data_IF_742342660112
#
_entry.id   IF_742342660112
#
_cell.length_a   1.000
_cell.length_b   1.000
_cell.length_c   1.000
_cell.angle_alpha   90.00
_cell.angle_beta   90.00
_cell.angle_gamma   90.00
#
_symmetry.space_group_name_H-M   'P 1'
#
loop_
_entity.id
_entity.type
_entity.pdbx_description
1 polymer ?
#
# COMPACT_ATOMS: atom_id res chain seq x y z
N UNK A 1 -19.22 12.98 -28.28
CA UNK A 1 -18.63 12.44 -27.50
C UNK A 1 -18.85 12.78 -25.86
N UNK A 2 -19.23 11.69 -25.27
CA UNK A 2 -19.62 11.49 -24.07
C UNK A 2 -18.47 12.24 -23.13
N UNK A 3 -18.73 13.27 -21.89
CA UNK A 3 -18.15 14.00 -21.16
C UNK A 3 -17.98 13.05 -20.15
N UNK A 4 -16.69 12.02 -20.29
CA UNK A 4 -16.44 11.53 -18.78
C UNK A 4 -15.15 11.86 -18.14
N UNK A 5 -15.31 11.98 -16.83
CA UNK A 5 -14.59 12.72 -15.35
C UNK A 5 -14.18 11.50 -15.12
N UNK A 6 -12.71 11.97 -14.57
CA UNK A 6 -12.10 11.03 -13.89
C UNK A 6 -11.39 11.89 -12.42
N UNK A 7 -11.80 10.78 -11.13
CA UNK A 7 -11.73 12.16 -10.02
C UNK A 7 -10.26 10.95 -9.24
N UNK A 8 -9.24 12.24 -9.46
CA UNK A 8 -7.77 11.51 -9.00
C UNK A 8 -6.69 11.18 -10.06
N UNK A 9 -5.32 11.51 -10.07
CA UNK A 9 -4.29 11.02 -11.08
C UNK A 9 -3.40 10.02 -10.48
N UNK A 10 -3.78 9.32 -9.65
CA UNK A 10 -3.15 8.09 -9.21
C UNK A 10 -3.16 6.61 -10.04
N UNK A 11 -2.56 5.89 -9.96
CA UNK A 11 -2.59 4.78 -10.96
C UNK A 11 -3.67 4.02 -11.32
N UNK A 12 -4.74 4.26 -10.64
CA UNK A 12 -6.45 3.66 -11.57
C UNK A 12 -6.69 4.92 -12.13
N UNK A 13 -6.65 6.24 -11.63
CA UNK A 13 -7.29 7.38 -12.40
C UNK A 13 -6.70 7.02 -13.97
N UNK A 14 -5.13 6.67 -14.01
CA UNK A 14 -4.77 6.68 -15.66
C UNK A 14 -4.92 5.50 -15.72
N UNK A 15 -4.88 4.32 -15.20
CA UNK A 15 -6.06 3.38 -15.95
C UNK A 15 -7.02 3.43 -16.60
N UNK A 16 -8.03 4.27 -15.92
CA UNK A 16 -8.94 4.62 -16.74
C UNK A 16 -8.87 5.93 -17.87
N UNK A 17 -8.20 6.67 -17.94
CA UNK A 17 -7.86 7.39 -19.11
C UNK A 17 -7.14 6.47 -20.24
N UNK A 18 -6.42 5.38 -19.75
CA UNK A 18 -5.78 4.76 -21.01
C UNK A 18 -7.22 3.88 -21.41
N UNK A 19 -7.83 3.03 -20.94
CA UNK A 19 -9.21 2.78 -21.24
C UNK A 19 -9.55 3.67 -22.37
N UNK A 20 -9.90 4.73 -21.47
CA UNK A 20 -11.05 5.46 -22.20
C UNK A 20 -10.45 6.04 -23.17
N UNK A 21 -9.15 6.49 -23.79
CA UNK A 21 -8.52 6.66 -24.87
C UNK A 21 -8.24 5.47 -25.60
N UNK A 22 -8.43 4.31 -25.48
CA UNK A 22 -8.56 3.38 -26.38
C UNK A 22 -9.98 3.29 -27.76
N UNK A 23 -10.88 4.28 -26.61
CA UNK A 23 -12.28 4.33 -27.51
C UNK A 23 -12.74 5.58 -27.84
N UNK A 24 -11.01 6.02 -28.52
CA UNK A 24 -10.86 7.47 -28.53
C UNK A 24 -11.48 8.86 -27.59
N UNK A 25 -11.55 8.60 -26.61
CA UNK A 25 -12.05 9.41 -25.70
C UNK A 25 -11.01 10.07 -24.58
N UNK A 26 -11.10 11.52 -24.83
CA UNK A 26 -9.82 11.76 -23.59
C UNK A 26 -10.45 12.60 -22.40
N UNK A 27 -10.50 11.50 -21.48
CA UNK A 27 -11.08 12.39 -20.36
C UNK A 27 -10.88 13.53 -19.64
N UNK A 28 -11.68 14.23 -19.11
CA UNK A 28 -11.41 15.36 -18.16
C UNK A 28 -10.83 14.26 -16.33
N UNK A 29 -9.53 14.68 -16.32
CA UNK A 29 -8.99 14.18 -14.98
C UNK A 29 -8.44 15.66 -13.77
N UNK A 30 -9.36 15.18 -12.45
CA UNK A 30 -9.39 16.09 -11.33
C UNK A 30 -8.39 15.39 -10.25
N UNK A 31 -7.55 16.36 -9.91
CA UNK A 31 -6.92 16.01 -8.77
C UNK A 31 -6.54 16.85 -7.89
N UNK A 32 -6.76 17.04 -6.22
CA UNK A 32 -6.67 17.94 -5.54
C UNK A 32 -5.82 18.24 -4.88
N UNK A 33 -4.47 17.33 -5.20
CA UNK A 33 -2.91 18.09 -5.42
C UNK A 33 -2.48 18.82 -6.47
N UNK A 34 -1.51 19.33 -6.04
CA UNK A 34 -0.53 20.78 -7.19
C UNK A 34 0.51 19.41 -8.00
N UNK A 35 0.07 18.06 -7.85
CA UNK A 35 1.02 17.26 -8.58
C UNK A 35 0.71 15.83 -8.81
N UNK A 36 0.80 14.97 -9.88
CA UNK A 36 0.45 13.33 -10.04
C UNK A 36 0.66 12.65 -9.29
N UNK A 37 0.09 11.40 -9.69
CA UNK A 37 0.45 10.20 -9.19
C UNK A 37 -0.12 9.35 -8.09
N UNK A 38 -0.81 10.41 -7.42
CA UNK A 38 -1.21 9.83 -6.03
C UNK A 38 -0.04 9.04 -5.17
N UNK A 39 -0.64 8.05 -4.41
CA UNK A 39 0.07 7.19 -3.85
C UNK A 39 1.34 6.84 -4.27
N UNK A 40 1.42 6.84 -6.05
CA UNK A 40 2.72 6.61 -6.61
C UNK A 40 3.30 7.48 -6.87
N UNK A 41 3.31 8.67 -6.56
CA UNK A 41 4.26 10.36 -6.38
C UNK A 41 5.91 9.43 -5.85
N UNK A 42 6.42 10.88 -6.73
CA UNK A 42 7.96 10.56 -5.84
C UNK A 42 8.46 12.12 -5.84
N UNK A 43 9.06 12.12 -4.76
CA UNK A 43 9.81 13.59 -4.33
C UNK A 43 11.20 13.10 -4.39
N UNK A 44 11.62 14.53 -4.68
CA UNK A 44 13.24 14.87 -4.96
C UNK A 44 13.34 16.00 -3.89
N UNK A 45 14.25 15.87 -2.88
CA UNK A 45 14.38 16.32 -2.14
C UNK A 45 15.91 17.28 -1.91
N UNK A 46 16.90 18.45 -1.41
CA UNK A 46 18.07 18.54 -1.14
C UNK A 46 18.51 17.70 -0.30
N UNK A 47 19.49 17.53 -0.06
CA UNK A 47 20.64 17.37 -1.69
C UNK A 47 20.72 16.56 -2.69
N UNK A 48 19.87 15.53 -3.30
CA UNK A 48 19.41 15.20 -4.03
C UNK A 48 18.61 13.95 -3.61
N UNK A 49 18.35 13.36 -2.26
CA UNK A 49 17.35 12.27 -1.86
C UNK A 49 15.82 12.49 -2.69
N UNK A 50 15.61 11.13 -3.41
CA UNK A 50 14.52 10.60 -3.92
C UNK A 50 13.89 9.67 -3.02
N UNK A 51 12.44 9.90 -2.69
CA UNK A 51 11.63 8.80 -1.91
C UNK A 51 10.46 8.73 -2.82
N UNK A 52 9.38 7.65 -2.80
CA UNK A 52 8.41 7.74 -3.27
C UNK A 52 7.09 8.01 -2.00
N UNK A 53 6.44 8.15 -2.39
CA UNK A 53 5.16 8.09 -1.46
C UNK A 53 5.02 6.56 -0.73
N UNK A 54 5.66 5.89 0.11
CA UNK A 54 5.96 4.88 0.08
C UNK A 54 6.38 3.94 -0.37
N UNK A 55 6.98 2.35 0.15
CA UNK A 55 7.88 1.94 -0.84
C UNK A 55 7.09 0.95 -2.21
N UNK A 56 7.63 1.56 -3.07
CA UNK A 56 6.44 1.04 -4.70
C UNK A 56 8.01 0.09 -5.27
N UNK A 57 7.45 -0.83 -5.84
CA UNK A 57 8.07 -1.74 -7.15
C UNK A 57 7.30 -2.51 -7.61
N UNK A 58 7.52 -2.91 -8.84
CA UNK A 58 6.75 -3.49 -9.93
C UNK A 58 7.13 -4.60 -9.87
N UNK A 59 6.33 -5.47 -9.45
CA UNK A 59 6.32 -7.18 -9.88
C UNK A 59 5.75 -7.89 -10.58
N UNK A 60 4.39 -7.49 -11.25
CA UNK A 60 3.11 -8.22 -12.12
C UNK A 60 3.73 -8.80 -12.81
N UNK A 61 3.48 -9.80 -12.78
CA UNK A 61 3.12 -11.24 -13.93
C UNK A 61 2.40 -11.10 -15.23
N UNK A 62 1.66 -9.54 -15.22
CA UNK A 62 1.03 -9.43 -16.64
C UNK A 62 2.09 -8.93 -17.38
N UNK A 63 2.08 -9.85 -19.12
CA UNK A 63 3.27 -9.10 -19.65
C UNK A 63 2.63 -8.05 -20.43
N UNK A 64 1.22 -7.57 -20.77
CA UNK A 64 0.86 -6.13 -20.88
C UNK A 64 1.43 -4.90 -19.99
N UNK A 65 0.94 -5.32 -18.64
CA UNK A 65 1.17 -4.35 -17.87
C UNK A 65 2.87 -3.50 -17.65
N UNK A 66 3.55 -5.27 -17.60
CA UNK A 66 4.75 -5.10 -17.65
C UNK A 66 5.91 -4.70 -19.07
N UNK A 67 5.02 -4.67 -20.24
CA UNK A 67 5.14 -3.83 -21.21
C UNK A 67 5.13 -2.33 -21.39
N UNK A 68 4.24 -2.25 -20.87
CA UNK A 68 3.04 -0.76 -20.96
C UNK A 68 4.23 0.17 -19.78
N UNK A 69 4.45 -0.06 -18.16
CA UNK A 69 5.67 0.08 -17.70
C UNK A 69 6.65 0.08 -17.92
N UNK A 70 7.21 -0.42 -19.24
CA UNK A 70 8.61 -0.16 -19.24
C UNK A 70 8.72 0.81 -20.70
N UNK A 71 7.76 1.04 -21.45
CA UNK A 71 7.53 1.82 -22.05
C UNK A 71 7.32 3.01 -21.96
N UNK A 72 7.11 3.03 -20.91
CA UNK A 72 6.71 4.48 -19.86
C UNK A 72 7.73 5.39 -19.87
N UNK A 73 8.88 4.29 -18.74
CA UNK A 73 10.23 5.22 -19.00
C UNK A 73 10.84 4.47 -20.06
N UNK A 74 10.40 4.51 -21.43
CA UNK A 74 11.57 4.01 -22.53
C UNK A 74 12.54 2.72 -22.26
N UNK A 75 12.07 1.91 -21.55
CA UNK A 75 13.26 0.79 -21.31
C UNK A 75 14.09 0.73 -20.40
N UNK A 76 13.95 1.53 -19.42
CA UNK A 76 15.00 2.18 -18.48
C UNK A 76 14.57 2.28 -17.76
N UNK A 77 14.43 0.88 -16.94
CA UNK A 77 14.37 0.41 -15.46
C UNK A 77 15.35 -0.63 -15.08
N UNK A 78 15.99 -0.98 -13.71
CA UNK A 78 16.80 -1.69 -13.13
C UNK A 78 15.46 -3.04 -12.76
N UNK A 79 16.09 -4.02 -13.02
CA UNK A 79 15.38 -4.96 -12.62
C UNK A 79 16.44 -6.22 -11.40
N UNK A 80 16.09 -6.33 -10.37
CA UNK A 80 16.34 -6.53 -8.54
C UNK A 80 15.89 -7.78 -8.21
N UNK A 81 16.66 -8.42 -7.87
CA UNK A 81 16.49 -9.66 -7.18
C UNK A 81 15.96 -9.01 -5.47
N UNK A 82 14.90 -8.96 -5.19
CA UNK A 82 14.31 -8.83 -3.79
C UNK A 82 14.87 -9.18 -2.32
N UNK A 83 15.64 -8.01 -1.90
CA UNK A 83 16.07 -8.84 -0.43
C UNK A 83 15.29 -7.92 0.63
N UNK A 84 15.27 -9.21 1.96
CA UNK A 84 13.99 -8.81 3.08
C UNK A 84 14.49 -9.70 3.99
N UNK A 85 14.84 -8.89 5.03
CA UNK A 85 15.21 -9.40 6.29
C UNK A 85 13.96 -8.93 7.47
N UNK A 86 13.92 -9.37 8.75
CA UNK A 86 13.39 -9.06 9.51
C UNK A 86 14.38 -8.93 11.15
N UNK A 87 13.50 -7.71 11.75
CA UNK A 87 13.85 -7.93 13.28
C UNK A 87 13.48 -7.95 14.32
N UNK A 88 14.14 -8.69 15.42
CA UNK A 88 12.97 -9.25 16.48
C UNK A 88 14.20 -9.45 17.74
N UNK A 89 14.02 -8.55 18.54
CA UNK A 89 14.99 -8.20 20.18
C UNK A 89 16.36 -8.68 19.88
N UNK A 90 16.69 -7.38 18.63
CA UNK A 90 18.59 -7.48 18.71
C UNK A 90 18.74 -8.51 17.21
N UNK A 91 17.54 -9.80 17.14
CA UNK A 91 17.74 -10.95 16.35
C UNK A 91 17.60 -10.12 14.64
N UNK A 92 18.21 -11.09 13.61
CA UNK A 92 17.78 -10.51 11.96
C UNK A 92 18.20 -11.07 11.16
N UNK A 93 16.97 -12.16 11.56
CA UNK A 93 16.30 -13.58 10.79
C UNK A 93 15.88 -12.64 9.53
N UNK A 94 16.14 -13.91 8.27
CA UNK A 94 15.82 -13.66 6.88
C UNK A 94 14.09 -13.63 6.77
N UNK A 95 13.67 -12.65 5.75
CA UNK A 95 12.31 -12.75 5.32
C UNK A 95 11.53 -14.50 4.54
N UNK A 96 10.79 -14.93 4.66
CA UNK A 96 9.67 -15.16 5.70
C UNK A 96 10.53 -15.46 6.69
N UNK A 97 10.11 -14.91 8.09
CA UNK A 97 11.07 -15.57 9.24
C UNK A 97 10.36 -16.89 9.81
N UNK A 98 8.84 -17.24 9.32
CA UNK A 98 8.35 -18.89 9.49
C UNK A 98 9.34 -19.60 8.94
N UNK A 99 10.14 -19.74 7.45
CA UNK A 99 11.18 -20.38 7.30
C UNK A 99 12.48 -19.89 7.26
N UNK A 100 12.86 -19.15 8.64
CA UNK A 100 14.44 -18.63 9.08
C UNK A 100 14.29 -18.60 10.28
N UNK A 101 14.47 -19.67 10.80
CA UNK A 101 14.55 -19.66 12.45
C UNK A 101 15.79 -19.88 12.85
N UNK A 102 16.98 -20.34 12.01
CA UNK A 102 18.40 -20.57 12.22
C UNK A 102 18.80 -19.04 12.44
N UNK A 103 19.48 -19.15 13.92
CA UNK A 103 20.25 -17.91 14.77
C UNK A 103 19.43 -17.31 15.77
N UNK A 104 17.88 -17.19 15.53
CA UNK A 104 16.94 -16.91 16.93
C UNK A 104 17.36 -18.19 17.87
N UNK A 105 16.79 -17.81 19.45
CA UNK A 105 17.51 -18.41 20.53
C UNK A 105 16.70 -19.41 21.04
N UNK A 106 17.16 -20.33 21.21
CA UNK A 106 16.99 -21.45 21.12
C UNK A 106 15.59 -22.43 21.55
N UNK A 107 15.47 -21.61 22.99
CA UNK A 107 14.13 -21.65 23.20
C UNK A 107 12.82 -20.84 22.57
N UNK A 108 13.43 -20.30 21.87
CA UNK A 108 12.06 -19.67 20.94
C UNK A 108 11.60 -21.11 19.86
N UNK A 109 12.86 -21.11 19.23
CA UNK A 109 13.36 -21.91 18.48
C UNK A 109 12.53 -23.43 18.51
N UNK A 110 13.04 -23.54 19.29
CA UNK A 110 12.32 -25.27 20.39
C UNK A 110 10.71 -24.92 20.36
N UNK A 111 10.30 -24.03 20.72
CA UNK A 111 9.15 -23.60 21.38
C UNK A 111 7.77 -23.57 20.29
N UNK A 112 8.99 -22.93 19.38
CA UNK A 112 7.84 -22.68 18.01
C UNK A 112 7.64 -23.64 17.09
N UNK A 113 8.64 -24.75 16.85
CA UNK A 113 8.90 -25.96 16.69
C UNK A 113 7.88 -26.52 17.29
N UNK A 114 7.83 -26.90 18.96
CA UNK A 114 6.56 -27.85 19.62
C UNK A 114 5.22 -27.40 19.07
N UNK A 115 4.79 -26.16 19.42
CA UNK A 115 3.64 -25.85 19.04
C UNK A 115 3.28 -26.06 17.77
N UNK A 116 3.81 -25.75 16.62
CA UNK A 116 3.73 -25.64 15.34
C UNK A 116 3.06 -27.88 15.33
N UNK A 117 3.92 -28.60 15.45
CA UNK A 117 3.68 -30.11 15.74
C UNK A 117 2.44 -30.06 16.79
N UNK A 118 2.26 -29.44 17.75
CA UNK A 118 0.53 -30.00 18.79
C UNK A 118 -0.32 -29.48 17.92
N UNK A 119 -0.33 -28.43 17.29
CA UNK A 119 -1.40 -27.83 16.70
C UNK A 119 -1.62 -28.50 15.26
N UNK A 120 -0.95 -29.01 14.42
CA UNK A 120 -0.83 -30.38 13.50
C UNK A 120 -1.48 -31.95 13.77
N UNK A 121 -1.51 -31.78 15.39
CA UNK A 121 -2.60 -32.96 16.24
C UNK A 121 -3.50 -32.80 16.66
N UNK A 122 -3.82 -30.89 16.39
CA UNK A 122 -4.87 -30.91 16.83
C UNK A 122 -6.13 -31.21 15.85
N UNK A 123 -7.64 -31.67 15.95
CA UNK A 123 -8.73 -31.50 15.45
C UNK A 123 -9.10 -30.12 14.64
N UNK A 124 -9.33 -30.77 13.05
CA UNK A 124 -9.94 -29.21 12.54
C UNK A 124 -10.64 -28.42 12.95
N UNK A 125 -10.46 -26.69 13.20
CA UNK A 125 -11.70 -26.30 13.97
C UNK A 125 -11.99 -24.74 12.94
N UNK A 126 -12.79 -24.03 13.21
CA UNK A 126 -13.72 -23.29 12.30
C UNK A 126 -12.41 -21.89 11.93
N UNK A 127 -12.17 -21.52 11.36
CA UNK A 127 -11.25 -20.01 11.27
C UNK A 127 -12.37 -18.81 10.91
N UNK A 128 -12.78 -17.98 11.46
CA UNK A 128 -13.55 -16.77 12.11
C UNK A 128 -12.72 -15.68 11.28
N UNK A 129 -11.30 -15.95 11.87
CA UNK A 129 -10.85 -14.46 11.84
C UNK A 129 -8.92 -14.75 11.53
N UNK A 130 -8.43 -13.79 11.59
CA UNK A 130 -7.19 -13.81 11.62
C UNK A 130 -5.96 -14.78 12.20
N UNK A 131 -6.83 -14.26 13.83
CA UNK A 131 -5.89 -14.87 14.95
C UNK A 131 -5.91 -16.32 14.36
N UNK A 132 -7.23 -16.99 14.34
CA UNK A 132 -7.96 -18.02 14.23
C UNK A 132 -6.52 -18.95 13.12
N UNK A 133 -6.12 -18.01 12.11
CA UNK A 133 -5.67 -18.62 10.74
C UNK A 133 -4.25 -19.07 11.15
N UNK A 134 -3.92 -17.71 11.78
CA UNK A 134 -2.37 -17.60 12.44
C UNK A 134 -2.01 -18.93 13.22
N UNK A 135 -2.77 -18.93 14.35
CA UNK A 135 -2.71 -20.40 15.49
C UNK A 135 -2.90 -21.61 14.47
N UNK A 136 -3.84 -21.06 13.94
CA UNK A 136 -4.03 -23.06 13.17
C UNK A 136 -3.03 -23.23 11.99
N UNK A 137 -1.95 -22.01 11.35
CA UNK A 137 -0.94 -22.31 10.26
C UNK A 137 0.46 -22.52 11.29
N UNK A 138 0.75 -21.60 12.17
CA UNK A 138 2.15 -21.98 12.63
C UNK A 138 2.24 -21.73 13.82
N UNK A 139 0.76 -22.48 14.84
CA UNK A 139 1.17 -22.63 16.22
C UNK A 139 0.79 -21.34 17.45
N UNK A 140 0.70 -21.04 18.44
CA UNK A 140 0.43 -21.04 19.53
C UNK A 140 2.20 -19.46 19.05
N UNK A 141 3.32 -20.01 19.86
CA UNK A 141 4.30 -19.56 20.02
C UNK A 141 4.67 -18.64 18.87
N UNK A 142 4.79 -19.08 17.55
CA UNK A 142 5.21 -18.57 16.49
C UNK A 142 4.27 -16.97 16.61
N UNK A 143 2.71 -17.09 16.35
CA UNK A 143 1.83 -16.50 16.02
C UNK A 143 1.69 -15.02 16.95
N UNK A 144 2.08 -15.18 18.19
CA UNK A 144 2.33 -14.12 19.15
C UNK A 144 3.74 -13.40 19.41
N UNK A 145 4.51 -14.16 18.69
CA UNK A 145 6.30 -14.06 18.25
C UNK A 145 6.04 -12.35 17.75
N UNK A 146 5.88 -13.19 16.81
CA UNK A 146 5.90 -12.28 15.11
C UNK A 146 4.91 -11.88 14.44
N UNK A 147 3.64 -12.67 13.94
CA UNK A 147 2.42 -11.85 12.57
C UNK A 147 1.75 -11.18 13.92
N UNK A 148 1.19 -11.79 15.04
CA UNK A 148 0.15 -10.74 15.78
C UNK A 148 0.61 -9.54 16.06
N UNK A 149 1.77 -9.07 16.81
CA UNK A 149 2.61 -8.39 17.04
C UNK A 149 3.13 -7.39 15.51
N UNK A 150 3.09 -7.80 14.48
CA UNK A 150 3.20 -7.19 13.05
C UNK A 150 2.09 -6.78 13.01
N UNK A 151 0.52 -7.29 13.10
CA UNK A 151 -0.77 -6.43 12.82
C UNK A 151 -1.38 -5.84 13.85
N UNK A 152 -0.54 -5.91 14.99
CA UNK A 152 -0.65 -4.54 15.62
C UNK A 152 -0.08 -3.39 15.72
N UNK A 153 1.05 -2.97 15.12
CA UNK A 153 2.11 -2.11 14.75
C UNK A 153 1.22 -1.85 13.48
N UNK A 154 1.04 -2.56 12.21
CA UNK A 154 1.02 -2.17 10.67
C UNK A 154 -0.55 -1.79 10.46
N UNK A 155 -1.67 -2.67 11.07
CA UNK A 155 -2.91 -2.69 10.73
C UNK A 155 -3.35 -2.06 11.99
N UNK A 156 -2.82 -1.48 12.96
CA UNK A 156 -3.42 -0.87 14.15
C UNK A 156 -4.16 -1.57 15.12
N UNK A 157 -5.02 -2.65 14.64
CA UNK A 157 -5.94 -2.98 15.37
C UNK A 157 -5.33 -5.13 15.62
N UNK A 158 -5.63 -5.65 16.57
CA UNK A 158 -5.60 -7.14 16.50
C UNK A 158 -5.89 -7.88 15.74
N UNK A 159 -5.23 -9.20 15.66
CA UNK A 159 -5.40 -9.95 14.29
C UNK A 159 -7.02 -10.63 14.92
N UNK A 160 -7.65 -11.12 15.97
CA UNK A 160 -9.03 -11.58 16.48
C UNK A 160 -9.76 -10.47 15.62
N UNK A 161 -9.79 -8.81 15.46
CA UNK A 161 -10.52 -8.15 14.62
C UNK A 161 -10.04 -7.99 13.13
N UNK A 162 -9.82 -9.13 12.39
CA UNK A 162 -9.54 -8.94 11.46
C UNK A 162 -9.97 -10.37 10.24
N UNK A 163 -10.77 -10.10 9.24
CA UNK A 163 -11.11 -11.18 8.36
C UNK A 163 -9.70 -11.84 7.61
N UNK A 164 -9.61 -12.83 6.80
CA UNK A 164 -8.88 -13.67 6.17
C UNK A 164 -8.70 -13.54 4.53
N UNK A 165 -9.76 -12.32 4.47
CA UNK A 165 -10.28 -12.09 2.65
C UNK A 165 -9.10 -11.06 2.17
N UNK A 166 -7.97 -10.61 2.69
CA UNK A 166 -6.90 -10.55 2.16
C UNK A 166 -5.52 -11.66 2.21
N UNK A 167 -5.41 -12.22 3.10
CA UNK A 167 -4.19 -13.29 2.76
C UNK A 167 -3.84 -13.57 1.06
N UNK A 168 -4.36 -14.40 0.98
CA UNK A 168 -4.41 -14.95 -0.87
C UNK A 168 -2.58 -15.33 -0.36
N UNK A 169 -1.75 -15.32 -1.20
CA UNK A 169 -0.26 -15.74 -1.74
C UNK A 169 0.69 -14.90 -0.61
N UNK A 170 0.16 -14.29 0.23
CA UNK A 170 0.95 -13.21 0.74
C UNK A 170 2.02 -13.39 2.05
N UNK A 171 0.99 -14.47 2.74
CA UNK A 171 1.47 -15.86 3.95
C UNK A 171 1.53 -17.12 3.54
N UNK A 172 2.62 -17.03 3.54
CA UNK A 172 3.24 -18.57 2.75
C UNK A 172 3.05 -19.57 4.31
N UNK A 173 2.38 -20.60 4.13
CA UNK A 173 2.45 -22.13 4.94
C UNK A 173 2.67 -23.17 5.16
N UNK A 174 4.30 -23.29 5.78
CA UNK A 174 5.07 -24.29 5.56
C UNK A 174 4.67 -25.49 5.80
N UNK A 175 4.90 -26.42 5.43
CA UNK A 175 5.65 -27.88 5.90
C UNK A 175 6.50 -28.18 7.13
N UNK A 176 6.52 -29.33 7.49
CA UNK A 176 7.40 -29.15 8.70
C UNK A 176 8.62 -29.05 8.38
N UNK A 177 8.94 -30.11 7.45
CA UNK A 177 10.43 -30.03 6.91
C UNK A 177 10.66 -28.80 6.79
N UNK A 178 10.10 -27.75 5.74
CA UNK A 178 10.63 -27.06 5.86
C UNK A 178 10.79 -25.98 7.20
N UNK A 179 9.96 -25.60 7.88
CA UNK A 179 10.57 -25.23 9.08
C UNK A 179 11.42 -25.72 10.28
N UNK A 180 11.97 -26.91 10.25
CA UNK A 180 12.59 -27.88 10.26
C UNK A 180 14.43 -27.15 9.63
N UNK A 181 14.45 -27.41 8.45
CA UNK A 181 15.32 -26.79 7.85
C UNK A 181 15.37 -25.24 7.86
N UNK A 182 14.97 -24.37 8.02
CA UNK A 182 14.99 -23.31 8.49
C UNK A 182 15.40 -22.72 9.78
N UNK A 183 14.99 -23.65 10.76
CA UNK A 183 15.45 -23.97 11.93
C UNK A 183 17.29 -24.11 11.66
N UNK A 184 17.14 -25.19 11.03
CA UNK A 184 18.83 -26.15 11.50
C UNK A 184 20.15 -24.83 10.89
N UNK A 185 19.47 -24.97 9.27
CA UNK A 185 20.27 -24.02 8.20
C UNK A 185 19.95 -22.69 8.20
N UNK A 186 21.14 -21.98 7.78
CA UNK A 186 21.19 -20.53 7.44
C UNK A 186 20.49 -20.37 5.57
N UNK A 187 20.66 -21.57 5.02
CA UNK A 187 20.08 -21.54 3.77
C UNK A 187 19.03 -22.06 3.61
N UNK A 188 18.18 -21.27 3.84
CA UNK A 188 16.73 -21.90 3.30
C UNK A 188 15.86 -21.55 2.27
N UNK A 189 15.06 -22.23 1.33
CA UNK A 189 14.77 -22.02 0.30
C UNK A 189 14.13 -20.30 0.35
N UNK A 190 14.46 -19.64 -0.90
CA UNK A 190 12.95 -18.49 -1.38
C UNK A 190 12.05 -18.35 -1.66
N UNK A 191 10.83 -18.67 -0.79
CA UNK A 191 9.70 -18.75 -1.21
C UNK A 191 8.83 -18.02 -1.41
N UNK A 192 9.82 -16.58 -0.86
CA UNK A 192 8.68 -15.27 -1.49
C UNK A 192 7.75 -15.25 -2.38
N UNK A 193 6.92 -15.03 -2.59
CA UNK A 193 5.91 -14.65 -3.92
C UNK A 193 6.74 -13.75 -5.08
N UNK A 194 7.55 -12.59 -4.69
CA UNK A 194 7.96 -11.76 -5.58
C UNK A 194 9.49 -11.88 -5.26
N UNK A 195 10.21 -13.17 -6.35
CA UNK A 195 11.56 -12.73 -6.56
C UNK A 195 12.31 -11.66 -7.10
N UNK A 196 11.95 -11.25 -7.97
CA UNK A 196 12.17 -10.07 -8.82
C UNK A 196 11.26 -8.70 -8.96
N UNK A 197 11.60 -7.75 -8.93
CA UNK A 197 10.97 -6.30 -9.38
C UNK A 197 11.72 -5.66 -10.21
N UNK A 198 10.90 -4.85 -11.26
CA UNK A 198 11.19 -3.68 -11.55
C UNK A 198 11.21 -2.32 -11.05
N UNK A 199 11.88 -1.69 -11.31
CA UNK A 199 12.11 -0.05 -10.85
C UNK A 199 12.81 0.87 -11.60
N UNK A 200 12.10 2.28 -12.00
CA UNK A 200 12.31 3.22 -13.16
C UNK A 200 13.97 3.53 -12.65
N UNK A 201 14.87 3.29 -13.55
CA UNK A 201 16.25 3.96 -13.46
C UNK A 201 16.65 5.28 -12.78
N UNK A 202 15.86 6.03 -12.82
CA UNK A 202 15.46 7.34 -12.34
C UNK A 202 13.96 8.01 -12.44
N UNK A 203 14.44 8.86 -11.18
CA UNK A 203 12.83 9.93 -11.25
C UNK A 203 11.98 9.13 -10.35
N UNK A 204 12.12 7.96 -9.26
CA UNK A 204 11.36 7.53 -9.02
C UNK A 204 10.30 6.28 -9.56
N UNK A 205 9.06 5.93 -8.88
CA UNK A 205 8.29 5.23 -9.13
C UNK A 205 7.24 5.91 -9.86
N UNK A 206 7.13 6.95 -10.27
CA UNK A 206 5.93 7.97 -10.80
C UNK A 206 6.39 7.68 -11.92
N UNK A 207 7.96 7.73 -12.81
CA UNK A 207 7.91 8.02 -13.58
C UNK A 207 6.99 6.37 -15.09
N UNK A 208 6.99 5.27 -14.43
CA UNK A 208 5.97 4.57 -14.78
C UNK A 208 4.41 5.04 -15.42
N UNK A 209 3.71 6.56 -14.88
CA UNK A 209 2.96 7.23 -15.94
C UNK A 209 3.33 7.95 -16.84
N UNK A 210 4.49 8.49 -17.18
CA UNK A 210 4.86 9.02 -18.09
C UNK A 210 3.91 9.14 -19.37
N UNK A 211 3.54 7.66 -19.81
CA UNK A 211 3.10 7.38 -21.32
C UNK A 211 1.59 7.78 -20.62
N UNK A 212 0.96 7.42 -20.05
CA UNK A 212 -0.31 8.28 -19.72
C UNK A 212 -0.62 9.42 -19.58
N UNK A 213 -0.27 9.87 -18.57
CA UNK A 213 -0.42 11.72 -18.50
C UNK A 213 -0.71 12.44 -19.97
N UNK A 214 -0.36 11.97 -20.91
CA UNK A 214 -0.87 12.77 -22.39
C UNK A 214 -2.28 12.26 -22.49
N UNK A 215 -2.65 11.60 -22.38
CA UNK A 215 -4.46 10.58 -22.12
C UNK A 215 -5.34 11.44 -21.38
N UNK A 216 -5.07 11.81 -20.61
CA UNK A 216 -5.85 13.00 -20.08
C UNK A 216 -6.02 14.74 -19.95
N UNK A 217 -7.04 15.52 -19.99
CA UNK A 217 -7.21 16.37 -19.89
C UNK A 217 -7.32 16.87 -18.29
N UNK A 218 -5.65 16.97 -17.50
CA UNK A 218 -5.36 17.35 -16.57
C UNK A 218 -6.00 18.15 -15.21
N UNK A 219 -6.62 18.33 -14.36
CA UNK A 219 -6.85 19.96 -13.65
C UNK A 219 -6.17 19.16 -12.49
N UNK A 220 -5.05 20.12 -12.21
CA UNK A 220 -4.51 19.54 -10.77
C UNK A 220 -4.97 20.87 -9.87
N UNK A 221 -5.15 20.65 -8.34
CA UNK A 221 -5.11 21.77 -7.18
C UNK A 221 -6.48 21.88 -7.66
N UNK A 222 -7.72 20.80 -7.75
CA UNK A 222 -9.09 20.75 -7.65
C UNK A 222 -9.53 20.14 -6.68
N UNK A 223 -9.68 20.41 -5.62
CA UNK A 223 -10.39 19.70 -4.87
C UNK A 223 -11.76 19.51 -4.57
N UNK A 224 -12.51 18.03 -4.95
CA UNK A 224 -13.45 18.00 -5.17
C UNK A 224 -14.53 18.31 -3.60
N UNK A 225 -15.75 19.04 -3.66
CA UNK A 225 -16.03 19.25 -2.59
C UNK A 225 -17.76 18.76 -2.39
N UNK A 226 -18.39 18.29 -3.92
CA UNK A 226 -19.69 18.03 -3.84
C UNK A 226 -20.07 17.86 -4.90
N UNK A 227 -21.02 16.67 -4.95
CA UNK A 227 -21.11 15.59 -6.11
C UNK A 227 -22.43 15.51 -6.19
N UNK A 228 -23.37 16.28 -7.15
CA UNK A 228 -24.63 16.18 -7.22
C UNK A 228 -25.37 14.53 -8.30
N UNK A 229 -25.52 13.99 -7.71
CA UNK A 229 -25.73 12.55 -8.75
C UNK A 229 -26.84 12.26 -9.90
N UNK A 230 -28.22 13.84 -9.42
CA UNK A 230 -28.66 13.57 -9.92
C UNK A 230 -28.70 14.91 -11.29
N UNK A 231 -28.66 16.18 -10.91
CA UNK A 231 -27.72 16.65 -11.76
C UNK A 231 -26.63 16.36 -12.32
N UNK A 232 -25.91 15.49 -12.19
CA UNK A 232 -24.65 14.83 -12.85
C UNK A 232 -23.82 16.05 -12.92
N UNK A 233 -23.71 16.97 -11.32
CA UNK A 233 -22.76 18.19 -11.22
C UNK A 233 -21.66 17.70 -10.33
N UNK A 234 -20.21 18.16 -10.38
CA UNK A 234 -19.39 18.66 -9.30
C UNK A 234 -19.13 20.05 -9.45
N UNK A 235 -18.74 19.74 -7.96
CA UNK A 235 -18.28 21.16 -7.45
C UNK A 235 -17.05 21.11 -6.58
N UNK A 236 -15.59 21.53 -6.84
CA UNK A 236 -14.79 22.20 -6.34
C UNK A 236 -14.20 23.33 -5.23
N UNK A 237 -13.08 23.04 -4.43
CA UNK A 237 -12.92 23.90 -3.57
C UNK A 237 -12.84 25.60 -4.02
N UNK A 238 -11.99 25.16 -5.47
CA UNK A 238 -11.36 26.41 -6.15
C UNK A 238 -12.53 27.37 -6.50
N UNK A 239 -13.73 27.08 -6.88
CA UNK A 239 -15.26 27.28 -7.07
C UNK A 239 -15.72 26.97 -8.28
N UNK A 240 -14.89 26.18 -8.86
CA UNK A 240 -14.97 25.47 -10.52
C UNK A 240 -16.57 24.68 -10.18
N UNK A 241 -17.02 24.41 -11.49
CA UNK A 241 -18.18 23.48 -11.23
C UNK A 241 -18.32 22.76 -12.69
N UNK A 242 -18.33 21.20 -12.88
CA UNK A 242 -18.48 21.33 -14.60
C UNK A 242 -19.82 19.86 -13.87
N UNK A 243 -20.45 19.79 -15.45
CA UNK A 243 -21.52 18.43 -15.34
C UNK A 243 -20.45 17.16 -16.08
N UNK A 244 -21.31 16.29 -15.98
CA UNK A 244 -20.32 14.60 -16.36
C UNK A 244 -21.43 14.39 -16.87
N UNK A 245 -21.54 13.15 -18.06
CA UNK A 245 -21.88 12.18 -18.49
C UNK A 245 -21.44 10.73 -17.93
N UNK A 246 -20.19 10.58 -17.77
CA UNK A 246 -19.85 9.20 -16.48
C UNK A 246 -18.70 9.86 -15.90
N UNK A 247 -18.51 9.42 -14.67
CA UNK A 247 -18.22 9.58 -13.71
C UNK A 247 -17.45 8.47 -12.65
N UNK A 248 -16.26 8.36 -13.13
CA UNK A 248 -15.08 7.19 -12.92
C UNK A 248 -14.41 7.72 -11.36
N UNK A 249 -14.21 7.34 -10.15
CA UNK A 249 -13.84 7.54 -8.94
C UNK A 249 -12.38 6.81 -8.20
N UNK A 250 -11.23 7.12 -8.10
CA UNK A 250 -10.40 6.62 -7.24
C UNK A 250 -10.08 7.23 -5.88
N UNK A 251 -11.31 8.09 -5.51
CA UNK A 251 -11.23 8.81 -4.28
C UNK A 251 -11.39 7.64 -3.03
N UNK A 252 -11.03 8.19 -1.84
CA UNK A 252 -11.15 6.77 -0.78
C UNK A 252 -12.63 7.17 -0.50
N UNK A 253 -13.43 5.96 -0.40
CA UNK A 253 -15.10 5.89 -0.71
C UNK A 253 -15.19 6.54 1.07
N UNK A 254 -14.77 6.82 2.18
CA UNK A 254 -15.24 7.31 3.14
C UNK A 254 -15.41 8.86 2.57
N UNK A 255 -14.56 9.82 2.12
CA UNK A 255 -14.19 10.84 1.66
C UNK A 255 -15.12 10.83 0.42
N UNK A 256 -15.44 10.32 -0.32
CA UNK A 256 -16.23 10.10 -1.45
C UNK A 256 -17.83 10.55 -1.03
N UNK A 257 -18.17 9.39 -0.28
CA UNK A 257 -19.47 9.45 0.29
C UNK A 257 -19.90 10.26 1.07
N UNK A 258 -18.95 11.03 1.41
CA UNK A 258 -19.10 12.42 2.69
C UNK A 258 -19.33 13.50 1.60
N UNK A 259 -18.85 13.68 0.71
CA UNK A 259 -19.34 14.65 -0.96
C UNK A 259 -20.37 14.34 -1.37
N UNK A 260 -21.01 13.49 -1.17
CA UNK A 260 -22.58 12.94 -2.29
C UNK A 260 -23.28 13.82 -1.81
N UNK A 261 -24.39 14.43 -2.58
CA UNK A 261 -25.27 15.16 -1.83
C UNK A 261 -26.52 13.77 -1.59
N UNK A 262 -27.41 14.34 -0.40
CA UNK A 262 -28.39 13.24 -0.23
C UNK A 262 -28.13 11.83 -0.21
N UNK A 263 -27.17 11.58 0.53
CA UNK A 263 -26.49 10.17 0.87
C UNK A 263 -27.70 9.55 1.96
N UNK A 264 -28.52 8.32 1.80
CA UNK A 264 -28.79 7.34 3.01
C UNK A 264 -28.17 7.70 4.20
N UNK A 265 -28.94 7.68 5.04
CA UNK A 265 -28.25 7.21 6.55
C UNK A 265 -27.58 6.33 7.17
N UNK A 266 -27.96 4.92 6.24
CA UNK A 266 -26.95 3.39 6.36
C UNK A 266 -26.08 3.55 5.55
N UNK A 267 -25.95 4.05 4.19
CA UNK A 267 -24.90 4.23 3.85
C UNK A 267 -23.81 5.05 4.03
N UNK A 268 -24.26 6.13 4.80
CA UNK A 268 -23.19 7.08 5.67
C UNK A 268 -22.60 6.46 6.99
N UNK A 269 -23.43 5.56 8.11
CA UNK A 269 -22.98 4.83 8.48
C UNK A 269 -22.03 3.45 8.30
N UNK A 270 -22.69 3.22 7.13
CA UNK A 270 -21.66 2.16 6.16
C UNK A 270 -20.41 2.56 6.33
N UNK A 271 -20.27 4.26 5.41
CA UNK A 271 -19.07 4.35 5.32
C UNK A 271 -18.06 4.62 6.27
N UNK A 272 -18.37 5.14 7.22
CA UNK A 272 -17.62 5.22 8.32
C UNK A 272 -16.81 4.14 9.26
N UNK A 273 -17.81 2.71 9.08
CA UNK A 273 -16.96 1.29 9.52
C UNK A 273 -15.96 1.17 8.40
N UNK A 274 -15.71 1.84 7.61
CA UNK A 274 -14.94 1.85 6.12
C UNK A 274 -12.97 2.27 6.82
N UNK A 275 -12.36 1.43 7.69
CA UNK A 275 -11.15 1.43 7.91
C UNK A 275 -10.51 1.57 7.28
N UNK A 276 -9.18 2.44 7.41
CA UNK A 276 -7.99 2.68 6.61
C UNK A 276 -6.81 2.99 7.75
N UNK A 277 -5.06 2.38 7.76
CA UNK A 277 -4.32 3.45 8.23
C UNK A 277 -3.66 4.56 7.97
N UNK A 278 -3.30 4.94 8.72
CA UNK A 278 -3.03 6.41 8.35
C UNK A 278 -1.20 6.02 8.34
N UNK A 279 -0.41 6.42 7.27
CA UNK A 279 1.06 6.53 7.91
C UNK A 279 1.93 7.53 7.74
N UNK A 280 2.58 7.72 8.86
CA UNK A 280 3.62 8.78 8.46
C UNK A 280 4.77 8.18 8.39
N UNK A 281 5.59 8.25 7.23
CA UNK A 281 6.22 8.20 6.90
C UNK A 281 7.80 9.11 7.54
N UNK A 282 8.60 8.76 7.70
CA UNK A 282 10.06 9.15 8.22
C UNK A 282 11.05 8.97 6.80
N UNK A 283 11.20 10.46 6.60
CA UNK A 283 12.33 9.94 5.40
C UNK A 283 13.77 10.73 5.53
N UNK A 284 14.68 10.09 5.70
CA UNK A 284 16.26 10.12 6.64
C UNK A 284 17.17 9.83 5.12
N UNK A 285 18.02 10.91 5.22
CA UNK A 285 19.72 10.79 4.17
C UNK A 285 20.63 10.73 5.28
N UNK A 286 21.70 10.10 4.65
CA UNK A 286 22.43 9.68 5.88
C UNK A 286 24.23 9.46 4.85
N UNK A 287 24.79 9.97 5.67
CA UNK A 287 26.70 10.09 4.55
C UNK A 287 26.59 8.78 4.50
N UNK A 288 26.46 7.81 4.41
CA UNK A 288 27.04 6.10 4.14
C UNK A 288 25.61 5.74 3.35
N UNK A 289 26.28 4.50 2.30
CA UNK A 289 25.39 3.32 1.79
C UNK A 289 24.95 2.21 2.40
N UNK A 290 26.68 1.70 3.04
CA UNK A 290 26.19 0.74 3.73
C UNK A 290 24.89 0.71 5.12
N UNK A 291 24.05 1.01 4.79
CA UNK A 291 23.00 1.12 5.60
C UNK A 291 22.49 -0.01 6.30
N UNK A 292 22.22 -1.24 5.14
CA UNK A 292 21.45 -2.13 5.01
C UNK A 292 21.75 -3.17 3.94
N UNK A 293 21.40 -4.22 4.30
CA UNK A 293 21.79 -5.45 2.65
C UNK A 293 20.06 -6.01 2.27
N UNK A 294 19.42 -5.56 2.91
CA UNK A 294 18.21 -5.60 2.45
C UNK A 294 17.43 -4.49 1.83
N UNK A 295 16.42 -4.47 0.86
CA UNK A 295 15.44 -3.43 0.28
C UNK A 295 14.57 -3.19 1.19
N UNK A 296 14.28 -4.05 2.01
CA UNK A 296 13.34 -3.89 2.90
C UNK A 296 13.66 -4.33 4.57
N UNK A 297 12.58 -4.08 5.97
CA UNK A 297 12.66 -4.78 6.95
C UNK A 297 11.42 -4.72 7.76
N UNK A 298 11.11 -5.78 8.12
CA UNK A 298 10.05 -5.79 8.92
C UNK A 298 10.32 -5.97 10.28
N UNK A 299 9.83 -5.22 11.27
CA UNK A 299 9.95 -4.78 12.74
C UNK A 299 8.86 -5.20 13.60
N UNK A 300 9.10 -6.62 14.74
CA UNK A 300 7.92 -7.16 15.13
C UNK A 300 7.76 -6.48 16.33
N UNK A 301 9.28 -6.07 17.11
CA UNK A 301 9.18 -5.22 18.62
C UNK A 301 8.18 -3.92 18.41
N UNK A 302 6.92 -4.42 19.43
CA UNK A 302 6.33 -3.00 19.53
C UNK A 302 6.79 -1.83 19.93
N UNK A 303 7.89 -1.91 20.94
CA UNK A 303 8.38 -0.74 21.61
C UNK A 303 9.72 -0.13 20.21
N UNK A 304 9.78 -0.77 19.11
CA UNK A 304 10.05 -0.06 18.18
C UNK A 304 9.01 0.87 17.50
N UNK A 305 9.16 2.37 17.41
CA UNK A 305 8.34 2.68 16.88
C UNK A 305 7.24 2.55 15.11
N UNK A 306 8.70 1.86 14.50
CA UNK A 306 8.09 2.02 12.70
C UNK A 306 7.41 0.11 12.97
N UNK A 307 6.70 -0.15 11.76
CA UNK A 307 6.81 -1.43 11.48
C UNK A 307 7.74 -1.84 10.33
N UNK A 308 8.07 -0.95 9.56
CA UNK A 308 8.60 -1.35 8.52
C UNK A 308 10.01 -0.58 7.77
N UNK A 309 11.11 -0.73 7.58
CA UNK A 309 11.67 0.25 6.67
C UNK A 309 12.24 -0.31 5.46
N UNK A 310 12.26 0.73 4.30
CA UNK A 310 12.43 1.05 2.88
C UNK A 310 13.64 1.66 2.70
N UNK A 311 14.83 1.35 1.85
CA UNK A 311 15.80 1.61 1.08
C UNK A 311 16.11 2.21 0.64
N UNK A 312 15.66 3.50 -0.19
CA UNK A 312 15.59 3.85 -1.37
C UNK A 312 16.10 3.93 -2.10
N UNK A 313 17.71 3.85 -1.89
CA UNK A 313 19.14 3.91 -2.63
C UNK A 313 19.81 2.61 -2.91
N UNK A 314 18.96 1.66 -2.40
CA UNK A 314 18.86 0.32 -3.45
C UNK A 314 18.27 -0.44 -4.20
N UNK A 315 17.23 0.64 -4.51
CA UNK A 315 16.37 0.45 -5.41
C UNK A 315 16.88 1.10 -6.81
N UNK A 316 17.54 2.35 -6.71
CA UNK A 316 18.34 2.75 -8.03
C UNK A 316 19.26 3.53 -7.12
N UNK A 317 20.84 3.67 -7.77
CA UNK A 317 21.58 4.30 -7.04
C UNK A 317 21.03 5.79 -7.42
N UNK A 318 20.60 6.02 -8.13
CA UNK A 318 20.29 7.30 -8.16
C UNK A 318 18.77 8.23 -7.43
N UNK A 319 18.49 7.28 -6.66
CA UNK A 319 17.71 7.52 -5.60
C UNK A 319 18.70 8.73 -4.40
N UNK A 320 19.94 8.33 -4.32
CA UNK A 320 20.51 9.13 -3.62
C UNK A 320 21.62 9.94 -4.00
N UNK A 321 22.41 11.04 -3.50
CA UNK A 321 23.68 11.27 -3.76
C UNK A 321 24.62 10.29 -3.67
N UNK A 322 25.47 10.31 -4.27
CA UNK A 322 26.70 8.90 -4.33
C UNK A 322 27.35 9.36 -3.09
N UNK A 323 27.82 8.16 -2.75
CA UNK A 323 28.49 7.57 -0.70
C UNK A 323 27.01 8.17 -0.30
N UNK A 324 25.98 8.23 -0.35
CA UNK A 324 25.17 8.50 0.48
C UNK A 324 24.30 7.26 0.37
N UNK A 325 23.31 7.01 1.73
CA UNK A 325 22.54 6.10 1.68
C UNK A 325 20.82 6.93 2.26
N UNK A 326 19.75 6.28 1.96
CA UNK A 326 18.28 6.77 2.90
C UNK A 326 17.53 5.43 3.52
N UNK A 327 16.45 6.13 4.27
CA UNK A 327 15.78 5.14 5.05
C UNK A 327 14.34 5.98 4.84
N UNK A 328 13.47 5.53 4.93
CA UNK A 328 11.98 5.46 4.60
C UNK A 328 11.36 4.67 5.97
N UNK A 329 10.83 5.20 6.62
CA UNK A 329 10.20 4.88 8.41
C UNK A 329 8.83 4.84 7.99
N UNK A 330 8.15 3.51 8.50
CA UNK A 330 6.99 3.67 8.24
C UNK A 330 6.21 3.62 9.57
N UNK A 331 5.68 4.47 10.20
CA UNK A 331 4.43 4.39 11.26
C UNK A 331 3.54 4.29 11.40
N UNK A 332 2.50 3.89 11.71
CA UNK A 332 1.19 3.27 11.81
C UNK A 332 0.31 3.50 12.61
N UNK A 333 -1.11 4.25 12.22
CA UNK A 333 -2.17 5.16 13.02
C UNK A 333 -3.08 4.30 12.28
N UNK A 334 -4.19 5.05 12.41
CA UNK A 334 -5.74 4.49 12.36
C UNK A 334 -6.55 5.75 12.70
N UNK A 335 -7.49 6.07 12.51
CA UNK A 335 -8.44 6.95 12.67
C UNK A 335 -9.41 5.92 13.87
N UNK A 336 -9.85 4.58 13.66
CA UNK A 336 -10.80 4.00 14.25
C UNK A 336 -10.14 3.40 15.56
N UNK A 337 -8.44 2.85 15.03
CA UNK A 337 -8.00 2.10 16.34
C UNK A 337 -7.18 2.84 17.23
N UNK A 338 -6.05 3.09 16.87
CA UNK A 338 -5.17 4.26 16.66
C UNK A 338 -5.04 5.34 16.25
N UNK A 339 -5.81 6.65 16.54
CA UNK A 339 -5.68 8.00 16.27
C UNK A 339 -4.25 8.57 16.07
N UNK A 340 -4.06 9.34 15.03
CA UNK A 340 -2.98 10.25 14.90
C UNK A 340 -3.52 11.27 15.72
N UNK A 341 -2.77 11.66 16.25
CA UNK A 341 -2.46 13.53 16.93
C UNK A 341 -1.18 13.92 16.83
N UNK A 342 -1.30 15.15 16.67
CA UNK A 342 0.00 15.99 16.46
C UNK A 342 0.71 16.33 15.57
N UNK A 343 2.07 16.57 15.13
CA UNK A 343 2.59 16.79 14.21
C UNK A 343 3.63 15.81 13.73
N UNK A 344 3.20 15.28 12.10
CA UNK A 344 4.09 14.47 11.73
C UNK A 344 5.92 14.17 11.88
N UNK A 345 6.38 15.52 12.16
CA UNK A 345 7.95 15.82 12.52
C UNK A 345 8.09 15.38 13.47
N UNK A 346 7.00 15.33 14.48
CA UNK A 346 7.71 14.71 16.20
C UNK A 346 8.21 13.38 15.84
N UNK A 347 7.69 12.74 14.68
CA UNK A 347 8.69 10.99 14.74
C UNK A 347 9.38 11.14 14.04
N UNK A 348 10.56 11.95 13.40
CA UNK A 348 11.48 12.35 13.05
C UNK A 348 12.49 11.70 14.45
N UNK A 349 12.52 12.39 15.58
CA UNK A 349 13.52 11.74 16.63
C UNK A 349 12.95 10.31 17.46
N UNK A 350 11.93 10.28 17.32
CA UNK A 350 11.48 8.41 18.03
C UNK A 350 11.81 7.51 16.45
N UNK A 351 11.90 7.92 15.20
CA UNK A 351 12.77 7.42 14.37
C UNK A 351 14.49 7.20 14.24
N UNK A 352 14.82 8.18 14.94
CA UNK A 352 16.61 8.00 14.53
C UNK A 352 16.72 7.61 15.94
N UNK A 353 16.47 7.73 16.97
CA UNK A 353 16.93 6.75 18.07
C UNK A 353 16.69 5.39 18.28
N UNK A 354 15.34 4.68 17.52
CA UNK A 354 15.16 3.24 17.04
C UNK A 354 15.88 2.38 16.09
N UNK A 355 16.40 3.37 15.36
CA UNK A 355 17.58 3.18 14.01
C UNK A 355 18.73 2.72 14.97
N UNK A 356 19.29 3.85 15.46
CA UNK A 356 20.20 3.51 16.38
C UNK A 356 20.22 2.42 17.27
N UNK A 357 18.94 1.90 18.02
CA UNK A 357 19.13 1.19 18.75
C UNK A 357 19.11 -0.18 17.89
N UNK A 358 18.90 -0.37 16.98
CA UNK A 358 18.39 -1.58 15.71
C UNK A 358 19.96 -1.86 15.09
N UNK A 359 21.07 -0.51 15.73
CA UNK A 359 21.82 -0.52 14.62
C UNK A 359 22.73 -0.28 13.66
N UNK A 360 21.42 0.18 13.16
CA UNK A 360 21.30 0.68 11.66
C UNK A 360 21.61 1.81 11.45
N UNK A 361 21.76 2.73 12.49
CA UNK A 361 22.37 4.30 12.54
C UNK A 361 23.84 4.00 13.57
N UNK A 362 24.58 4.38 13.25
CA UNK A 362 25.81 4.43 13.72
C UNK A 362 26.14 5.93 14.61
N UNK A 363 26.92 5.87 15.69
CA UNK A 363 27.25 7.70 16.30
C UNK A 363 28.18 8.13 15.55
N UNK A 364 28.58 7.56 14.37
CA UNK A 364 29.70 8.57 13.39
C UNK A 364 28.61 8.75 12.33
N UNK A 365 27.63 8.39 12.47
CA UNK A 365 26.74 8.62 10.91
C UNK A 365 26.00 10.30 10.80
N UNK A 366 26.31 10.84 10.20
CA UNK A 366 25.72 12.39 9.85
C UNK A 366 24.17 12.02 9.12
N UNK A 367 23.01 12.39 9.54
CA UNK A 367 21.97 12.87 8.85
C UNK A 367 22.02 14.01 8.51
N UNK A 368 22.21 13.79 6.86
CA UNK A 368 22.10 14.87 5.52
C UNK A 368 20.81 15.35 5.29
N UNK A 369 19.82 14.67 6.07
CA UNK A 369 18.34 14.97 5.27
C UNK A 369 17.05 14.18 6.51
N UNK A 370 16.47 15.17 6.69
CA UNK A 370 15.06 14.43 7.22
C UNK A 370 13.36 15.26 7.24
N UNK A 371 12.84 14.28 6.60
CA UNK A 371 11.77 14.62 6.32
C UNK A 371 10.35 13.90 6.83
N UNK A 372 9.29 14.85 6.72
CA UNK A 372 8.16 13.43 7.37
C UNK A 372 7.12 13.44 5.99
N UNK A 373 6.55 12.65 5.46
CA UNK A 373 5.24 12.41 4.69
C UNK A 373 3.81 12.18 5.54
N UNK A 374 2.55 12.58 5.74
CA UNK A 374 1.59 12.23 6.30
C UNK A 374 0.47 11.32 5.02
N UNK A 375 0.64 9.88 5.22
CA UNK A 375 -0.56 9.45 4.45
C UNK A 375 -1.66 9.07 4.95
N UNK A 376 -2.58 9.92 5.13
CA UNK A 376 -4.10 9.62 5.70
C UNK A 376 -4.52 8.43 5.53
N UNK A 377 -4.70 7.90 4.10
CA UNK A 377 -5.03 6.26 3.70
C UNK A 377 -3.77 5.45 2.87
N UNK A 378 -3.08 4.81 4.08
CA UNK A 378 -2.46 3.90 3.64
C UNK A 378 -2.46 2.33 3.18
N UNK A 379 -3.20 1.59 4.35
CA UNK A 379 -3.20 0.48 3.98
C UNK A 379 -4.83 0.39 4.14
N UNK A 380 -5.66 -0.13 3.49
CA UNK A 380 -7.06 -1.10 4.19
C UNK A 380 -7.12 -2.17 5.04
N UNK A 381 -7.88 -1.63 6.13
CA UNK A 381 -7.62 -2.53 7.23
C UNK A 381 -8.94 -3.20 6.91
N UNK A 382 -8.50 -4.76 6.91
CA UNK A 382 -9.98 -5.95 6.90
C UNK A 382 -10.39 -5.76 8.05
N UNK A 383 -11.01 -5.39 8.81
CA UNK A 383 -11.45 -5.62 10.13
C UNK A 383 -12.91 -6.35 9.85
N UNK A 384 -13.47 -6.86 10.72
CA UNK A 384 -14.86 -7.97 10.52
C UNK A 384 -15.93 -7.26 9.97
N UNK A 385 -15.92 -5.75 10.56
CA UNK A 385 -16.65 -4.62 9.98
C UNK A 385 -17.09 -4.54 8.21
N UNK A 386 -15.99 -4.91 7.89
CA UNK A 386 -15.64 -4.33 6.66
C UNK A 386 -16.32 -5.07 5.29
N UNK A 387 -16.65 -6.07 5.60
CA UNK A 387 -17.49 -6.68 4.10
C UNK A 387 -19.06 -6.47 3.93
N UNK A 388 -19.66 -6.21 5.39
CA UNK A 388 -20.97 -5.83 5.24
C UNK A 388 -20.74 -4.17 4.96
N UNK A 389 -20.40 -3.38 5.49
CA UNK A 389 -20.14 -2.06 4.73
C UNK A 389 -19.96 -1.88 3.61
N UNK A 390 -18.88 -2.49 2.72
CA UNK A 390 -18.27 -2.20 2.29
C UNK A 390 -19.52 -2.73 0.86
N UNK A 391 -20.09 -3.73 0.86
CA UNK A 391 -21.28 -4.05 0.04
C UNK A 391 -22.00 -2.92 0.52
N UNK A 392 -22.78 -2.35 1.42
CA UNK A 392 -24.03 -1.22 1.18
C UNK A 392 -23.25 -0.20 0.93
N UNK A 393 -22.24 0.47 0.70
CA UNK A 393 -21.89 1.61 -0.16
C UNK A 393 -21.51 0.89 -0.99
N UNK A 394 -20.84 0.27 -1.85
CA UNK A 394 -21.05 -0.56 -3.70
C UNK A 394 -22.10 -0.33 -3.92
N UNK A 395 -23.25 -0.86 -3.50
CA UNK A 395 -24.57 -1.06 -3.71
C UNK A 395 -24.89 0.18 -4.25
N UNK A 396 -25.15 1.64 -3.21
CA UNK A 396 -25.43 2.50 -3.41
C UNK A 396 -24.62 3.56 -4.26
N UNK A 397 -22.97 3.57 -4.54
CA UNK A 397 -22.63 3.54 -5.96
C UNK A 397 -22.93 3.27 -7.24
N UNK A 398 -23.03 2.11 -7.15
CA UNK A 398 -23.77 1.24 -8.54
C UNK A 398 -25.53 1.84 -9.04
N UNK A 399 -26.23 2.11 -7.69
CA UNK A 399 -27.41 2.94 -7.46
C UNK A 399 -27.88 3.95 -8.62
N UNK A 400 -26.44 5.00 -7.74
CA UNK A 400 -26.22 6.37 -8.43
C UNK A 400 -25.39 6.51 -9.68
N UNK A 401 -24.65 5.54 -10.12
CA UNK A 401 -24.23 5.19 -11.34
C UNK A 401 -22.39 5.81 -11.19
N UNK A 402 -22.02 5.57 -10.05
CA UNK A 402 -20.83 6.35 -10.07
C UNK A 402 -20.00 5.09 -10.13
N UNK A 403 -18.55 4.75 -10.87
CA UNK A 403 -18.05 4.58 -11.14
C UNK A 403 -16.58 4.31 -10.29
N UNK A 404 -15.95 3.60 -9.27
CA UNK A 404 -15.11 3.49 -8.15
C UNK A 404 -14.13 2.34 -8.81
N UNK A 405 -12.95 2.76 -8.27
CA UNK A 405 -11.35 2.31 -8.62
C UNK A 405 -10.30 2.03 -7.77
N UNK A 406 -9.72 1.27 -7.91
CA UNK A 406 -7.94 1.28 -7.02
C UNK A 406 -8.74 1.04 -5.77
N UNK A 407 -7.35 0.80 -5.41
CA UNK A 407 -7.12 0.80 -3.94
C UNK A 407 -8.02 1.27 -2.72
N UNK A 408 -8.72 2.72 -3.14
CA UNK A 408 -9.65 2.99 -2.11
C UNK A 408 -10.78 3.23 -2.53
N UNK A 409 -11.27 2.68 -3.88
CA UNK A 409 -12.78 2.98 -4.59
C UNK A 409 -13.29 0.98 -4.66
N UNK A 410 -11.87 0.58 -4.21
CA UNK A 410 -12.45 -0.83 -4.53
C UNK A 410 -12.24 -1.22 -2.71
N UNK A 411 -12.15 -1.04 -2.07
CA UNK A 411 -11.66 -0.85 -0.81
C UNK A 411 -10.88 -2.05 -0.88
N UNK A 412 -9.43 -2.42 -0.69
CA UNK A 412 -9.08 -3.42 -1.39
C UNK A 412 -7.81 -3.31 -1.04
N UNK A 413 -7.09 -4.77 -0.95
CA UNK A 413 -5.28 -4.98 -0.67
C UNK A 413 -5.01 -5.16 -2.01
N UNK A 414 -4.63 -3.83 -2.95
CA UNK A 414 -4.26 -4.16 -4.20
C UNK A 414 -2.47 -3.51 -4.91
N UNK A 415 -2.16 -4.28 -5.43
CA UNK A 415 -1.09 -4.09 -6.07
C UNK A 415 -1.33 -2.76 -7.50
N UNK A 416 -0.17 -1.87 -7.84
CA UNK A 416 -0.17 -1.18 -8.77
C UNK A 416 -0.34 -1.44 -9.81
N UNK A 417 -0.25 -2.73 -10.52
CA UNK A 417 -1.01 -3.03 -12.01
C UNK A 417 -2.53 -3.75 -11.81
N UNK A 418 -3.13 -3.98 -10.12
CA UNK A 418 -4.27 -4.50 -10.07
C UNK A 418 -5.12 -2.71 -9.88
N UNK A 419 -5.15 -1.87 -9.68
CA UNK A 419 -5.09 -0.83 -9.43
C UNK A 419 -5.23 -0.08 -11.16
N UNK A 420 -4.22 0.01 -11.74
CA UNK A 420 -3.85 0.38 -13.17
C UNK A 420 -5.47 -0.43 -13.74
N UNK A 421 -6.02 -1.84 -13.80
CA UNK A 421 -6.47 -2.46 -14.04
C UNK A 421 -7.73 -2.33 -13.61
N UNK A 422 -8.14 -2.46 -12.81
CA UNK A 422 -9.37 -1.81 -11.89
C UNK A 422 -9.77 -0.46 -12.43
N UNK A 423 -8.72 0.37 -12.71
CA UNK A 423 -8.96 1.61 -13.04
C UNK A 423 -9.53 1.91 -14.61
N UNK A 424 -8.98 0.58 -15.60
CA UNK A 424 -9.93 0.25 -16.98
C UNK A 424 -11.34 -0.42 -17.24
N UNK A 425 -11.65 -1.31 -16.18
CA UNK A 425 -13.31 -1.66 -15.46
C UNK A 425 -13.83 -0.63 -15.24
N UNK A 426 -13.18 -0.10 -13.92
CA UNK A 426 -14.55 1.33 -14.00
C UNK A 426 -14.69 2.14 -15.25
N UNK A 427 -13.61 2.51 -16.29
CA UNK A 427 -13.97 3.51 -16.93
C UNK A 427 -14.66 2.44 -18.04
N UNK A 428 -14.96 1.11 -18.14
CA UNK A 428 -16.16 0.31 -19.23
C UNK A 428 -17.09 0.47 -18.55
N UNK A 429 -17.54 -0.15 -17.14
CA UNK A 429 -18.65 0.25 -16.82
C UNK A 429 -19.10 2.05 -16.73
N UNK A 430 -18.60 3.13 -16.67
CA UNK A 430 -19.00 4.13 -16.81
C UNK A 430 -19.68 4.47 -18.01
N UNK A 431 -18.75 4.16 -19.45
CA UNK A 431 -19.15 3.59 -20.82
C UNK A 431 -20.46 3.27 -20.76
N UNK A 432 -20.50 2.08 -20.29
CA UNK A 432 -21.70 1.27 -20.55
C UNK A 432 -22.80 2.11 -20.21
N UNK A 433 -23.24 2.38 -19.13
CA UNK A 433 -23.81 3.37 -18.48
C UNK A 433 -24.09 4.65 -18.91
N UNK A 434 -23.09 5.30 -19.68
CA UNK A 434 -23.66 6.65 -20.72
C UNK A 434 -24.36 6.00 -21.72
N UNK A 435 -24.15 5.04 -22.57
CA UNK A 435 -24.46 4.41 -23.30
C UNK A 435 -26.22 3.59 -23.55
N UNK A 436 -26.25 3.39 -22.41
CA UNK A 436 -27.40 3.16 -22.00
C UNK A 436 -28.45 3.95 -22.02
N UNK A 437 -28.16 5.16 -21.20
CA UNK A 437 -28.56 6.28 -20.95
C UNK A 437 -29.29 6.84 -22.16
N UNK A 438 -28.62 7.42 -23.24
CA UNK A 438 -28.54 7.80 -24.52
C UNK A 438 -29.53 7.35 -25.23
N UNK A 439 -29.77 5.96 -24.92
CA UNK A 439 -31.06 5.06 -25.83
C UNK A 439 -32.09 5.08 -25.40
N UNK A 440 -32.23 6.01 -24.35
CA UNK A 440 -33.75 5.89 -23.97
C UNK A 440 -34.33 7.69 -23.99
#
# INVERSE_FOLDING_TARGET
MPNIVVLGSGMAGFGAAYRLHSEGIKPVMYDKNGYLGGHTASFRFEPGFLFDVGPHISFTKDPRIQELFADSVNQQYETVQIKLNNYWQGYWPLHPVQLHLHGLPDDIVVKVISNFVEERQRPERPINNYADWLLTSFGKAFSEAFPMKYTRKYHTTTAENMSTDWLGPRIYRPNLEEVLRGAISAVAPHVHYITHFRYPSAGGFMNYLNKFVPLGNMKLNHELVSIDPRARALRFSNGHVTTYDGLVSSVPLPDLIRMIQDVPGDVVNASRLLSCSTCVLVNIGINREDISNAHMTYFYDEDICFSRLGFPHMLTARNAPPGTGSVQAEVYFSDKYKPFNGSPDAWIEPVIRDLRRCGLLRDSDQILFSKTMLLRYANVIFDLDRASALKTVHSYLDDVGIAYCGRYGDWGYMWTDESFKSGELAAEKALNATLAGSSR
#
